data_IF_764072451438
#
_entry.id   IF_764072451438
#
_cell.length_a   1.000
_cell.length_b   1.000
_cell.length_c   1.000
_cell.angle_alpha   90.00
_cell.angle_beta   90.00
_cell.angle_gamma   90.00
#
_symmetry.space_group_name_H-M   'P 1'
#
loop_
_entity.id
_entity.type
_entity.pdbx_description
1 polymer ?
#
# COMPACT_ATOMS: atom_id res chain seq x y z
N UNK A 1 -9.58 -9.44 15.98
CA UNK A 1 -8.14 -9.88 15.70
C UNK A 1 -8.03 -8.57 14.80
N UNK A 2 -6.33 -8.30 14.63
CA UNK A 2 -5.52 -7.26 13.29
C UNK A 2 -4.60 -8.04 12.40
N UNK A 3 -5.30 -8.43 11.57
CA UNK A 3 -3.89 -9.21 10.67
C UNK A 3 -3.16 -8.61 9.39
N UNK A 4 -2.21 -8.88 9.24
CA UNK A 4 -1.69 -7.79 8.16
C UNK A 4 -0.98 -8.75 6.85
N UNK A 5 -0.82 -8.60 5.56
CA UNK A 5 0.33 -9.09 4.67
C UNK A 5 0.92 -7.86 3.98
N UNK A 6 2.37 -7.73 3.92
CA UNK A 6 3.43 -6.78 3.88
C UNK A 6 3.94 -7.73 2.41
N UNK A 7 3.39 -6.81 1.97
CA UNK A 7 4.39 -7.55 0.60
C UNK A 7 5.17 -6.38 -0.61
N UNK A 8 6.66 -6.62 -0.52
CA UNK A 8 7.70 -6.02 -1.07
C UNK A 8 8.20 -6.22 -2.43
N UNK A 9 7.95 -5.53 -3.59
CA UNK A 9 8.65 -6.61 -4.75
C UNK A 9 10.09 -5.40 -5.06
N UNK A 10 11.24 -5.55 -5.32
CA UNK A 10 12.34 -4.59 -5.71
C UNK A 10 12.60 -5.32 -7.17
N UNK A 11 12.49 -7.03 -7.46
CA UNK A 11 12.83 -6.99 -8.78
C UNK A 11 14.52 -7.01 -8.86
N UNK A 12 15.31 -7.98 -8.20
CA UNK A 12 16.97 -7.66 -7.84
C UNK A 12 17.27 -8.11 -8.95
N UNK A 13 18.33 -7.44 -9.73
CA UNK A 13 18.90 -7.98 -10.56
C UNK A 13 17.96 -8.49 -12.07
N UNK A 14 17.16 -7.92 -12.55
CA UNK A 14 15.97 -7.55 -13.54
C UNK A 14 15.89 -6.13 -14.78
N UNK A 15 15.53 -6.28 -15.73
CA UNK A 15 15.19 -4.61 -16.08
C UNK A 15 14.06 -4.53 -15.22
N UNK A 16 13.43 -4.49 -14.37
CA UNK A 16 12.21 -4.50 -13.74
C UNK A 16 12.59 -3.98 -12.21
N UNK A 17 14.00 -3.20 -12.15
CA UNK A 17 14.39 -3.22 -10.68
C UNK A 17 13.62 -1.86 -9.73
N UNK A 18 13.46 -2.08 -8.52
CA UNK A 18 12.92 -0.73 -8.03
C UNK A 18 13.69 -1.04 -6.81
N UNK A 19 14.11 0.19 -5.98
CA UNK A 19 14.73 0.52 -4.33
C UNK A 19 14.48 0.77 -3.29
N UNK A 20 12.69 0.98 -3.97
CA UNK A 20 11.51 1.82 -2.26
C UNK A 20 10.84 0.85 -1.78
N UNK A 21 10.60 -0.31 -2.53
CA UNK A 21 9.15 -1.11 -2.15
C UNK A 21 9.34 -1.79 -1.06
N UNK A 22 10.70 -2.93 -0.51
CA UNK A 22 11.00 -3.08 0.58
C UNK A 22 10.82 -2.18 1.63
N UNK A 23 11.69 -1.01 1.39
CA UNK A 23 11.70 0.08 2.83
C UNK A 23 10.07 0.50 3.16
N UNK A 24 9.02 0.87 2.13
CA UNK A 24 8.05 0.99 2.03
C UNK A 24 7.37 -0.24 3.33
N UNK A 25 7.37 -1.31 2.30
CA UNK A 25 6.82 -2.06 3.85
C UNK A 25 7.07 -2.44 5.24
N UNK A 26 8.37 -2.36 5.58
CA UNK A 26 9.34 -1.92 6.53
C UNK A 26 8.62 -1.26 7.73
N UNK A 27 8.33 0.08 6.79
CA UNK A 27 8.07 1.13 7.19
C UNK A 27 6.59 1.24 7.67
N UNK A 28 5.85 0.19 6.87
CA UNK A 28 4.22 0.24 7.12
C UNK A 28 4.37 -0.78 8.02
N UNK A 29 4.90 -1.77 8.37
CA UNK A 29 5.49 -2.79 9.40
C UNK A 29 5.44 -2.34 10.85
N UNK A 30 6.23 -1.08 11.12
CA UNK A 30 6.77 -0.38 12.26
C UNK A 30 5.24 0.65 12.58
N UNK A 31 4.51 1.11 11.68
CA UNK A 31 3.64 1.92 11.93
C UNK A 31 2.14 0.66 12.66
N UNK A 32 2.09 -0.19 11.93
CA UNK A 32 0.83 -1.10 12.39
C UNK A 32 1.08 -1.66 13.68
N UNK A 33 2.49 -1.93 13.91
CA UNK A 33 2.58 -2.49 15.25
C UNK A 33 2.61 -1.12 16.15
N UNK A 34 3.57 -0.58 16.52
CA UNK A 34 3.85 0.95 17.09
C UNK A 34 2.21 1.86 17.35
N UNK A 35 2.00 1.84 16.25
CA UNK A 35 0.71 2.97 16.20
C UNK A 35 -0.62 2.22 16.59
N UNK A 36 -1.07 0.95 15.68
CA UNK A 36 -2.28 0.44 15.33
C UNK A 36 -2.72 -0.71 16.02
N UNK A 37 -1.39 -1.05 16.62
CA UNK A 37 -1.31 -2.13 17.70
C UNK A 37 -1.75 -3.86 17.36
N UNK A 38 -0.99 -4.12 15.88
CA UNK A 38 -1.17 -5.06 15.26
C UNK A 38 -0.12 -5.46 16.33
N UNK A 39 -0.33 -7.27 16.33
CA UNK A 39 0.52 -8.32 16.97
C UNK A 39 1.48 -8.58 15.84
N UNK A 40 2.65 -8.71 16.42
CA UNK A 40 3.86 -9.23 14.87
C UNK A 40 3.56 -10.64 14.91
N UNK A 41 2.58 -11.52 15.43
CA UNK A 41 2.67 -12.84 15.19
C UNK A 41 1.16 -13.03 14.38
N UNK A 42 0.34 -11.94 13.97
CA UNK A 42 -0.35 -11.68 12.80
C UNK A 42 -0.15 -10.41 11.77
N UNK A 43 1.51 -10.39 11.60
CA UNK A 43 1.88 -9.74 10.58
C UNK A 43 2.83 -10.52 10.02
N UNK A 44 2.61 -10.75 8.15
CA UNK A 44 3.67 -11.44 7.43
C UNK A 44 4.02 -10.79 6.48
N UNK A 45 5.16 -10.46 6.45
CA UNK A 45 6.26 -9.47 5.56
C UNK A 45 6.74 -10.69 4.60
N UNK A 46 6.50 -10.51 2.98
CA UNK A 46 6.64 -11.00 2.27
C UNK A 46 7.68 -10.03 1.54
N UNK A 47 8.93 -10.39 1.03
CA UNK A 47 9.83 -9.45 0.41
C UNK A 47 11.02 -10.48 -0.59
N UNK A 48 11.84 -9.76 -1.99
CA UNK A 48 12.75 -10.12 -2.55
C UNK A 48 13.88 -9.99 -2.30
N UNK A 49 13.87 -9.79 -0.79
CA UNK A 49 15.13 -9.29 -0.14
C UNK A 49 15.90 -10.66 0.02
N UNK A 50 17.12 -10.13 -0.04
CA UNK A 50 18.15 -11.61 0.05
C UNK A 50 17.80 -12.51 1.64
N UNK A 51 17.62 -13.36 1.76
CA UNK A 51 17.60 -13.78 2.93
C UNK A 51 16.16 -13.93 3.56
N UNK A 52 15.09 -13.84 2.91
CA UNK A 52 13.49 -13.49 3.00
C UNK A 52 13.34 -14.84 3.51
N UNK A 53 12.21 -15.02 4.18
CA UNK A 53 12.32 -16.33 4.30
C UNK A 53 11.19 -17.17 3.33
N UNK A 54 10.28 -15.96 2.29
CA UNK A 54 9.00 -16.25 1.58
C UNK A 54 9.64 -15.12 0.22
N UNK A 55 9.16 -15.32 -1.19
CA UNK A 55 9.40 -15.08 -2.13
C UNK A 55 8.01 -14.15 -1.83
N UNK A 56 7.67 -12.87 -2.90
CA UNK A 56 6.55 -12.11 -3.19
C UNK A 56 6.29 -12.92 -4.55
N UNK A 57 6.03 -14.22 -4.65
CA UNK A 57 5.54 -15.32 -6.12
C UNK A 57 3.81 -15.25 -6.08
N UNK A 58 3.53 -14.93 -6.80
CA UNK A 58 2.03 -15.36 -7.15
C UNK A 58 1.14 -16.45 -6.30
N UNK A 59 1.78 -17.35 -6.07
CA UNK A 59 1.68 -18.65 -5.15
C UNK A 59 1.46 -17.93 -4.00
N UNK A 60 2.79 -17.27 -3.07
CA UNK A 60 2.85 -17.16 -2.05
C UNK A 60 1.98 -15.77 -1.48
N UNK A 61 2.04 -14.75 -2.38
CA UNK A 61 0.85 -13.61 -2.12
C UNK A 61 -0.43 -14.07 -2.25
N UNK A 62 -0.85 -15.33 -2.74
CA UNK A 62 -2.55 -15.66 -3.03
C UNK A 62 -2.58 -16.56 -1.58
N UNK A 63 -1.34 -17.39 -1.36
CA UNK A 63 -1.56 -18.09 -0.17
C UNK A 63 -1.83 -17.32 1.03
N UNK A 64 -1.07 -16.50 1.48
CA UNK A 64 -1.36 -15.47 2.28
C UNK A 64 -2.19 -14.30 2.54
N UNK A 65 -3.18 -13.90 1.25
CA UNK A 65 -4.42 -13.57 1.19
C UNK A 65 -5.63 -14.57 1.91
N UNK A 66 -5.44 -15.87 0.94
CA UNK A 66 -6.30 -16.99 1.60
C UNK A 66 -6.35 -16.85 2.86
N UNK A 67 -5.14 -16.98 2.88
CA UNK A 67 -5.15 -17.78 5.16
C UNK A 67 -5.81 -16.00 5.53
N UNK A 68 -5.45 -15.10 5.75
CA UNK A 68 -6.09 -13.81 6.03
C UNK A 68 -7.75 -14.56 6.19
N UNK A 69 -7.91 -14.16 5.02
CA UNK A 69 -9.08 -14.47 4.79
C UNK A 69 -10.38 -16.13 5.28
N UNK A 70 -9.46 -16.69 4.95
CA UNK A 70 -10.05 -17.99 5.64
C UNK A 70 -10.25 -17.79 7.79
N UNK A 71 -9.06 -17.34 7.97
CA UNK A 71 -9.19 -16.87 9.51
C UNK A 71 -10.02 -15.95 9.79
N UNK A 72 -10.17 -14.84 9.36
CA UNK A 72 -11.26 -13.80 9.57
C UNK A 72 -12.59 -14.03 10.39
N UNK A 73 -12.89 -13.36 10.99
CA UNK A 73 -13.89 -13.31 11.82
C UNK A 73 -14.80 -11.84 12.09
N UNK A 74 -15.75 -11.71 12.24
CA UNK A 74 -17.05 -10.51 12.42
C UNK A 74 -16.16 -9.26 13.70
N UNK A 75 -16.06 -8.54 12.87
CA UNK A 75 -14.91 -7.17 13.52
C UNK A 75 -13.45 -7.61 13.29
N UNK A 76 -13.15 -8.31 12.84
CA UNK A 76 -11.59 -8.50 12.50
C UNK A 76 -11.17 -7.13 11.33
N UNK A 77 -9.57 -7.31 11.79
CA UNK A 77 -9.01 -6.13 10.54
C UNK A 77 -8.00 -6.73 9.66
N UNK A 78 -8.26 -6.77 8.23
CA UNK A 78 -7.13 -6.94 7.88
C UNK A 78 -6.59 -6.54 6.79
N UNK A 79 -5.21 -5.91 6.66
CA UNK A 79 -4.81 -5.23 5.84
C UNK A 79 -3.72 -6.23 5.25
N UNK A 80 -3.66 -5.36 3.91
CA UNK A 80 -3.02 -5.60 2.64
C UNK A 80 -2.46 -4.76 2.14
N UNK A 81 -0.93 -4.81 2.11
CA UNK A 81 0.21 -3.68 1.65
C UNK A 81 0.42 -4.28 0.47
N UNK A 82 0.95 -3.44 -0.81
CA UNK A 82 1.55 -4.55 -1.82
C UNK A 82 2.59 -3.13 -2.13
N UNK A 83 4.07 -3.12 -2.49
CA UNK A 83 4.38 -2.15 -2.64
C UNK A 83 5.51 -2.88 -3.92
N UNK A 84 5.47 -2.65 -5.26
CA UNK A 84 5.69 -3.45 -6.24
C UNK A 84 5.26 -2.48 -7.69
N UNK A 85 5.69 -2.97 -8.83
CA UNK A 85 4.84 -2.62 -9.90
C UNK A 85 3.62 -3.46 -10.30
N UNK A 86 2.68 -2.36 -10.65
CA UNK A 86 1.38 -2.66 -11.38
C UNK A 86 0.99 -2.20 -12.50
N UNK A 87 0.41 -3.30 -13.55
CA UNK A 87 0.09 -2.98 -14.49
C UNK A 87 -1.40 -3.04 -15.15
N UNK A 88 -1.97 -2.64 -16.51
CA UNK A 88 -3.16 -3.03 -16.40
C UNK A 88 -2.98 -3.85 -18.43
N UNK A 89 -3.03 -4.85 -18.14
CA UNK A 89 -2.88 -6.33 -18.63
C UNK A 89 -4.88 -6.82 -19.57
N UNK A 90 -4.21 -7.54 -20.49
CA UNK A 90 -5.94 -8.36 -20.55
C UNK A 90 -6.23 -9.62 -20.17
N UNK A 91 -6.76 -10.01 -19.35
CA UNK A 91 -7.09 -11.02 -18.57
C UNK A 91 -7.88 -11.93 -19.55
N UNK A 92 -8.53 -11.25 -20.35
CA UNK A 92 -9.63 -11.59 -21.29
C UNK A 92 -9.11 -10.73 -22.78
N UNK A 93 -9.18 -11.30 -23.85
CA UNK A 93 -8.94 -10.57 -25.31
C UNK A 93 -9.97 -9.30 -25.22
N UNK A 94 -9.54 -8.37 -25.27
CA UNK A 94 -10.97 -7.11 -25.56
C UNK A 94 -11.25 -6.32 -24.23
N UNK A 95 -10.71 -6.97 -22.68
CA UNK A 95 -10.83 -6.51 -21.57
C UNK A 95 -9.75 -6.81 -20.55
N UNK A 96 -8.89 -4.80 -20.53
CA UNK A 96 -7.76 -4.44 -19.48
C UNK A 96 -8.47 -4.74 -18.33
N UNK A 97 -7.50 -5.03 -17.44
CA UNK A 97 -8.01 -5.40 -15.83
C UNK A 97 -6.61 -5.22 -15.17
N UNK A 98 -7.00 -4.46 -14.14
CA UNK A 98 -5.60 -3.66 -13.36
C UNK A 98 -4.43 -4.99 -12.63
N UNK A 99 -3.73 -4.76 -12.43
CA UNK A 99 -2.97 -6.15 -11.50
C UNK A 99 -1.88 -5.61 -11.01
N UNK A 100 -1.51 -5.87 -10.09
CA UNK A 100 -0.16 -6.72 -9.26
C UNK A 100 0.83 -7.11 -9.50
N UNK A 101 2.28 -6.80 -9.73
CA UNK A 101 2.94 -7.75 -10.47
C UNK A 101 4.36 -8.11 -9.51
N UNK A 102 3.81 -9.70 -9.23
CA UNK A 102 4.62 -10.70 -8.36
C UNK A 102 6.54 -10.81 -8.94
N UNK A 103 7.10 -11.14 -7.84
CA UNK A 103 8.71 -10.98 -8.31
C UNK A 103 9.08 -12.05 -9.57
N UNK A 104 8.21 -13.29 -9.60
CA UNK A 104 8.28 -14.21 -10.72
C UNK A 104 7.32 -14.13 -11.70
N UNK A 105 6.31 -12.51 -11.99
CA UNK A 105 5.50 -12.11 -13.26
C UNK A 105 4.45 -12.60 -13.25
N UNK A 106 4.12 -13.30 -12.75
CA UNK A 106 2.76 -14.03 -12.25
C UNK A 106 1.64 -12.80 -11.73
N UNK A 107 0.97 -12.69 -12.93
CA UNK A 107 0.21 -11.29 -12.32
C UNK A 107 -1.11 -11.75 -11.28
N UNK A 108 -1.37 -10.71 -10.51
CA UNK A 108 -2.05 -11.40 -9.77
C UNK A 108 -3.34 -9.91 -10.22
N UNK A 109 -4.52 -10.40 -10.65
CA UNK A 109 -5.78 -9.64 -11.42
C UNK A 109 -6.37 -8.99 -10.19
N UNK A 110 -6.85 -7.84 -10.34
CA UNK A 110 -7.81 -7.05 -9.37
C UNK A 110 -9.14 -7.71 -9.12
N UNK A 111 -9.15 -8.80 -9.82
CA UNK A 111 -10.45 -9.80 -9.67
C UNK A 111 -10.41 -11.12 -8.72
N UNK A 112 -9.30 -11.51 -8.95
CA UNK A 112 -8.41 -12.57 -8.18
C UNK A 112 -8.43 -12.03 -6.24
N UNK A 113 -8.14 -11.02 -6.17
CA UNK A 113 -8.39 -10.31 -5.16
C UNK A 113 -9.91 -10.05 -4.82
N UNK A 114 -10.48 -9.77 -5.63
CA UNK A 114 -12.23 -9.47 -5.13
C UNK A 114 -13.25 -11.15 -4.73
N UNK A 115 -12.58 -12.13 -5.77
CA UNK A 115 -13.05 -12.96 -4.97
C UNK A 115 -13.04 -13.45 -3.63
N UNK A 116 -11.35 -13.27 -3.40
CA UNK A 116 -10.89 -14.02 -1.85
C UNK A 116 -11.76 -12.66 -0.39
N UNK A 117 -12.08 -11.31 -1.43
CA UNK A 117 -12.90 -10.79 -0.33
C UNK A 117 -14.28 -10.99 -0.08
N UNK A 118 -15.02 -11.27 -1.26
CA UNK A 118 -16.09 -11.60 -1.32
C UNK A 118 -16.27 -13.05 -0.51
N UNK A 119 -15.17 -13.90 0.28
CA UNK A 119 -15.75 -15.09 1.23
C UNK A 119 -15.56 -14.21 2.74
N UNK A 120 -15.08 -13.15 3.12
CA UNK A 120 -15.47 -12.55 4.44
C UNK A 120 -16.92 -12.54 4.74
N UNK A 121 -17.02 -13.07 6.50
CA UNK A 121 -17.62 -12.72 7.52
C UNK A 121 -18.16 -10.82 7.12
N UNK A 122 -19.21 -10.98 7.13
CA UNK A 122 -20.30 -9.34 7.49
C UNK A 122 -19.52 -8.30 8.53
N UNK A 123 -19.28 -7.64 8.64
CA UNK A 123 -18.85 -7.17 9.34
C UNK A 123 -17.33 -6.91 9.72
N UNK A 124 -16.70 -7.55 8.73
CA UNK A 124 -15.09 -7.48 8.10
C UNK A 124 -14.81 -6.17 7.62
N UNK A 125 -13.25 -5.96 8.42
CA UNK A 125 -13.06 -4.73 7.93
C UNK A 125 -11.73 -5.05 7.15
N UNK A 126 -11.58 -4.67 5.52
CA UNK A 126 -9.95 -5.14 4.08
C UNK A 126 -9.85 -3.95 4.01
N UNK A 127 -8.80 -3.86 4.30
CA UNK A 127 -8.11 -2.19 3.43
C UNK A 127 -6.96 -2.85 2.90
N UNK A 128 -7.13 -2.66 1.66
CA UNK A 128 -5.70 -2.66 0.26
C UNK A 128 -4.69 -1.28 0.04
N UNK A 129 -3.11 -1.13 0.30
CA UNK A 129 -2.89 0.20 0.68
C UNK A 129 -1.71 -0.26 -1.17
N UNK A 130 -2.35 0.27 -2.19
CA UNK A 130 -1.13 -0.39 -3.67
C UNK A 130 -0.38 0.95 -3.71
N UNK A 131 1.21 0.48 -3.43
CA UNK A 131 2.08 1.39 -3.77
C UNK A 131 2.41 0.83 -5.12
N UNK A 132 1.77 1.29 -6.71
CA UNK A 132 2.24 1.36 -7.72
C UNK A 132 1.55 2.01 -8.44
N UNK A 133 2.68 2.26 -9.68
CA UNK A 133 2.08 2.79 -10.96
C UNK A 133 1.05 3.01 -11.69
N UNK A 134 -0.09 1.99 -10.81
CA UNK A 134 -1.15 1.31 -11.96
C UNK A 134 -2.66 1.40 -10.90
N UNK A 135 -2.21 1.99 -9.40
CA UNK A 135 -3.27 1.58 -8.29
C UNK A 135 -4.80 1.69 -8.40
N UNK A 136 -5.29 2.66 -9.79
CA UNK A 136 -6.34 3.13 -10.26
C UNK A 136 -7.47 1.97 -10.34
N UNK A 137 -7.85 1.12 -10.64
CA UNK A 137 -8.32 -0.19 -10.68
C UNK A 137 -8.54 -1.32 -9.99
N UNK A 138 -7.92 -1.49 -9.02
CA UNK A 138 -7.71 -2.54 -7.76
C UNK A 138 -9.20 -2.60 -7.53
N UNK A 139 -9.96 -2.04 -7.23
CA UNK A 139 -11.65 -2.05 -6.80
C UNK A 139 -12.51 -1.02 -6.93
N UNK A 140 -12.56 -1.90 -8.42
CA UNK A 140 -13.86 -0.80 -8.93
C UNK A 140 -15.70 -0.97 -8.17
N UNK A 141 -15.17 -1.78 -6.75
CA UNK A 141 -16.73 -1.89 -6.44
C UNK A 141 -16.58 -1.62 -4.68
N UNK A 142 -15.57 -1.51 -4.09
CA UNK A 142 -15.56 -1.37 -2.58
C UNK A 142 -14.45 -0.23 -1.99
N UNK A 143 -15.15 0.23 -0.74
CA UNK A 143 -15.32 1.74 0.10
C UNK A 143 -14.38 2.95 -0.18
N UNK A 144 -12.98 2.30 -0.11
CA UNK A 144 -11.73 3.29 -0.11
C UNK A 144 -10.56 2.68 -1.14
N UNK A 145 -10.11 3.57 -2.25
CA UNK A 145 -8.74 3.02 -2.91
C UNK A 145 -8.02 4.49 -2.66
N UNK A 146 -6.52 3.69 -2.24
CA UNK A 146 -5.59 5.03 -2.19
C UNK A 146 -4.33 4.41 -3.43
N UNK A 147 -4.42 5.58 -4.44
CA UNK A 147 -3.23 5.65 -5.40
C UNK A 147 -3.93 6.72 -6.43
N UNK A 148 -2.98 7.17 -7.25
CA UNK A 148 -3.08 8.74 -8.21
C UNK A 148 -4.74 8.40 -9.34
N UNK A 149 -5.62 9.11 -9.33
CA UNK A 149 -6.63 8.59 -9.84
C UNK A 149 -6.59 9.23 -11.79
N UNK A 150 -7.01 8.56 -12.79
CA UNK A 150 -6.88 9.16 -13.96
C UNK A 150 -8.49 9.67 -14.28
N UNK A 151 -8.46 10.95 -13.79
CA UNK A 151 -10.10 11.81 -14.03
C UNK A 151 -10.71 10.95 -14.61
N UNK A 152 -11.71 10.87 -14.44
CA UNK A 152 -13.34 11.03 -15.56
C UNK A 152 -14.09 9.85 -15.99
N UNK A 153 -15.91 10.42 -16.14
CA UNK A 153 -16.48 10.66 -16.04
C UNK A 153 -17.93 10.42 -15.89
N UNK A 154 -18.82 11.12 -14.92
CA UNK A 154 -20.11 11.13 -15.21
C UNK A 154 -21.40 9.51 -14.51
N UNK A 155 -21.43 9.95 -13.35
CA UNK A 155 -23.27 9.39 -13.65
C UNK A 155 -23.30 9.54 -11.73
N UNK A 156 -24.11 9.90 -11.42
CA UNK A 156 -24.84 10.02 -9.54
C UNK A 156 -25.65 8.92 -9.25
N UNK A 157 -25.34 9.03 -8.15
CA UNK A 157 -26.53 8.34 -7.29
C UNK A 157 -25.94 8.87 -5.79
N UNK A 158 -27.33 9.65 -5.37
CA UNK A 158 -27.01 9.70 -3.90
C UNK A 158 -27.51 8.88 -3.10
N UNK A 159 -27.04 8.41 -1.72
CA UNK A 159 -27.24 7.30 -0.92
C UNK A 159 -26.07 8.47 0.14
N UNK A 160 -27.22 8.82 1.48
CA UNK A 160 -27.07 9.16 2.71
C UNK A 160 -26.77 8.07 3.73
N UNK A 161 -25.37 7.92 4.29
CA UNK A 161 -25.31 7.16 5.42
C UNK A 161 -24.06 7.51 6.19
N UNK A 162 -24.17 7.83 7.65
CA UNK A 162 -23.48 8.21 8.31
C UNK A 162 -21.88 8.10 8.55
N UNK A 163 -21.41 8.80 8.33
CA UNK A 163 -19.61 9.07 8.06
C UNK A 163 -18.83 8.83 9.90
N UNK A 164 -18.05 7.86 9.76
CA UNK A 164 -17.12 7.96 10.71
C UNK A 164 -15.61 6.89 10.30
N UNK A 165 -15.01 7.79 9.14
CA UNK A 165 -13.33 7.28 8.55
C UNK A 165 -12.42 8.59 9.05
N UNK A 166 -11.30 8.12 9.06
CA UNK A 166 -9.85 8.93 9.40
C UNK A 166 -10.02 9.32 8.10
N UNK A 167 -9.70 11.19 8.30
CA UNK A 167 -9.60 11.72 6.74
C UNK A 167 -8.02 11.05 6.22
N UNK A 168 -7.95 11.63 5.12
CA UNK A 168 -6.37 11.43 4.65
C UNK A 168 -5.52 12.46 5.49
N UNK A 169 -6.56 13.88 5.10
CA UNK A 169 -5.35 14.81 6.22
C UNK A 169 -5.37 14.54 7.63
N UNK A 170 -6.29 14.31 8.09
CA UNK A 170 -5.86 13.39 9.86
C UNK A 170 -4.69 12.56 9.78
N UNK A 171 -4.74 11.29 8.49
CA UNK A 171 -2.96 10.37 8.86
C UNK A 171 -1.78 11.61 8.40
N UNK A 172 -2.03 12.07 7.17
CA UNK A 172 -1.11 13.23 6.99
C UNK A 172 -0.61 13.96 7.70
N UNK A 173 -1.84 14.94 8.72
CA UNK A 173 -1.49 15.63 9.54
C UNK A 173 -0.56 14.80 10.87
N UNK A 174 -1.26 13.47 10.71
CA UNK A 174 -0.37 12.76 12.07
C UNK A 174 0.81 12.37 11.30
N UNK A 175 1.21 12.25 10.50
CA UNK A 175 2.84 11.55 10.13
C UNK A 175 3.54 13.10 9.73
N UNK A 176 2.85 14.27 9.33
CA UNK A 176 3.73 15.38 9.61
C UNK A 176 4.27 15.64 11.06
N UNK A 177 3.04 15.45 11.85
CA UNK A 177 3.49 15.83 13.48
C UNK A 177 4.46 14.86 14.61
N UNK A 178 4.25 13.86 13.63
CA UNK A 178 5.36 12.83 13.91
C UNK A 178 6.73 13.03 13.28
N UNK A 179 7.03 13.67 12.11
CA UNK A 179 7.92 14.12 12.04
C UNK A 179 8.31 15.63 12.91
N UNK A 180 7.61 16.49 13.14
CA UNK A 180 7.87 17.93 13.24
C UNK A 180 8.60 17.32 14.83
N UNK A 181 7.63 16.41 15.48
CA UNK A 181 8.08 16.19 17.11
C UNK A 181 9.27 15.02 16.93
N UNK A 182 9.60 15.05 16.32
CA UNK A 182 11.19 14.24 15.62
C UNK A 182 12.28 15.20 15.81
N UNK A 183 11.78 16.25 14.94
CA UNK A 183 13.07 17.54 14.89
C UNK A 183 13.30 18.32 15.70
N UNK A 184 11.96 18.57 16.63
CA UNK A 184 11.77 18.87 17.93
C UNK A 184 12.80 18.47 18.78
N UNK A 185 12.39 17.12 19.07
CA UNK A 185 13.09 16.48 20.37
C UNK A 185 14.49 16.32 19.97
N UNK A 186 15.22 15.95 18.66
CA UNK A 186 16.56 16.78 18.15
C UNK A 186 17.38 17.92 18.43
N UNK A 187 16.24 18.85 18.53
CA UNK A 187 16.88 20.43 18.49
C UNK A 187 17.18 20.52 20.43
N UNK A 188 16.02 19.85 21.05
CA UNK A 188 16.20 20.01 22.43
C UNK A 188 17.20 19.18 23.31
N UNK A 189 17.57 18.00 22.66
CA UNK A 189 18.18 17.17 23.19
C UNK A 189 20.13 17.17 22.74
N UNK A 190 20.34 18.47 21.91
CA UNK A 190 21.55 18.63 21.07
C UNK A 190 22.36 17.46 20.68
N UNK A 191 21.50 16.31 20.22
CA UNK A 191 22.34 15.00 20.23
C UNK A 191 21.82 15.08 18.54
N UNK A 192 22.74 15.27 17.48
CA UNK A 192 22.80 15.13 15.80
C UNK A 192 22.70 13.29 15.99
N UNK A 193 21.46 12.83 15.55
CA UNK A 193 21.08 11.24 15.60
C UNK A 193 21.11 11.70 13.65
N UNK A 194 22.94 11.08 13.72
CA UNK A 194 23.15 11.10 12.75
C UNK A 194 22.91 10.05 11.90
N UNK A 195 21.34 10.54 11.27
CA UNK A 195 21.02 9.48 9.62
C UNK A 195 22.03 9.58 8.89
N UNK A 196 22.83 8.75 8.27
CA UNK A 196 23.36 8.73 6.90
C UNK A 196 22.70 9.28 5.87
N UNK A 197 22.57 10.38 5.29
CA UNK A 197 22.36 11.21 4.47
C UNK A 197 22.32 10.64 3.05
N UNK A 198 21.02 9.89 2.47
CA UNK A 198 21.50 9.29 1.47
C UNK A 198 19.70 8.65 0.85
N UNK A 199 19.05 9.75 1.06
CA UNK A 199 17.73 9.60 0.64
C UNK A 199 16.79 10.41 1.13
N UNK A 200 17.21 11.84 1.62
CA UNK A 200 16.72 13.21 1.97
C UNK A 200 16.83 13.80 0.41
N UNK A 201 16.91 13.66 -0.72
CA UNK A 201 16.80 14.32 -1.86
C UNK A 201 15.09 14.60 -2.31
N UNK A 202 14.33 14.16 -1.70
CA UNK A 202 12.97 14.07 -1.95
C UNK A 202 12.25 15.51 -1.37
N UNK A 203 12.84 16.29 -0.50
CA UNK A 203 11.68 17.28 -0.13
C UNK A 203 12.61 18.58 -1.15
N UNK A 204 13.81 18.81 -2.18
CA UNK A 204 14.45 19.42 -2.53
C UNK A 204 13.90 19.18 -4.08
N UNK A 205 13.31 18.22 -4.72
CA UNK A 205 12.83 18.02 -6.12
C UNK A 205 11.05 17.96 -6.05
N UNK A 206 10.92 18.09 -4.95
CA UNK A 206 9.26 18.67 -5.05
C UNK A 206 9.03 19.81 -5.21
N UNK A 207 10.24 21.06 -4.91
CA UNK A 207 9.86 22.44 -5.20
C UNK A 207 9.71 23.09 -6.74
N UNK A 208 10.92 22.17 -7.46
CA UNK A 208 10.96 22.44 -8.81
C UNK A 208 10.18 22.10 -9.85
N UNK A 209 9.65 20.90 -9.90
CA UNK A 209 9.00 19.94 -11.02
C UNK A 209 7.21 21.04 -10.74
N UNK A 210 7.05 21.85 -9.28
CA UNK A 210 5.94 22.60 -9.46
C UNK A 210 5.51 23.99 -10.06
N UNK A 211 6.85 24.76 -10.02
CA UNK A 211 6.68 25.74 -10.68
C UNK A 211 6.62 25.59 -12.13
N UNK A 212 7.05 24.42 -12.94
CA UNK A 212 7.18 24.47 -14.50
C UNK A 212 5.64 23.78 -15.31
N UNK A 213 4.15 23.47 -14.31
CA UNK A 213 3.34 22.38 -14.95
C UNK A 213 2.32 23.80 -15.09
N UNK A 214 2.23 25.04 -14.31
CA UNK A 214 1.03 25.95 -14.18
C UNK A 214 1.31 27.40 -15.03
N UNK A 215 2.07 27.58 -16.43
CA UNK A 215 2.36 28.67 -17.18
C UNK A 215 2.30 27.92 -19.07
N UNK A 216 1.10 27.54 -18.91
CA UNK A 216 0.48 27.94 -20.69
C UNK A 216 -0.57 27.33 -21.18
N UNK A 217 -1.66 28.06 -21.28
CA UNK A 217 -2.94 27.68 -21.32
C UNK A 217 -4.15 27.07 -20.83
#
# INVERSE_FOLDING_TARGET
MKTALLVGCNYPNTPYELKGCINDVHAMRDVILKRFNFDPQHVELITDEPGSPKMPTRANIMAGLAEMVKEAKEGDVLLFHFSGHGVEADMKPGRKDDAIVPCDLNLIYDVDIRHLIEQLPKETSFTIVSDSCHSGGLIDKEKEQIGPHSTLRGIAPSVDTRKRGISLESIHQGLQTAANVINAASEVLGTTVAFSTTGLDIVSNIGHLLTGIFRDN
#
